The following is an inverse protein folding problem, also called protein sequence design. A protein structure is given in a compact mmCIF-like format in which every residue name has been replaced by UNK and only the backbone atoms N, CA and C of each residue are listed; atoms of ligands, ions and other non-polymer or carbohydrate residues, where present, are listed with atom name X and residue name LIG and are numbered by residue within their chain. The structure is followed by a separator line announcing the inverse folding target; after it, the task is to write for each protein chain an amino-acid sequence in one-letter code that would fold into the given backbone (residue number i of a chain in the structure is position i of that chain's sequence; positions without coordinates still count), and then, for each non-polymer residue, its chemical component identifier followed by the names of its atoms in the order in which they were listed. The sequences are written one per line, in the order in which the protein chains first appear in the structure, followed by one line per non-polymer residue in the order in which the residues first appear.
data_IF_576126937787
#
_entry.id   IF_576126937787
#
_cell.length_a   1.000
_cell.length_b   1.000
_cell.length_c   1.000
_cell.angle_alpha   90.00
_cell.angle_beta   90.00
_cell.angle_gamma   90.00
#
_symmetry.space_group_name_H-M   'P 1'
#
loop_
_entity.id
_entity.type
_entity.pdbx_description
1 polymer ?
#
# COMPACT_ATOMS: atom_id res chain seq x y z
N UNK A 1 5.99 3.80 -21.34
CA UNK A 1 5.22 4.83 -20.95
C UNK A 1 5.52 6.41 -21.61
N UNK A 2 4.15 6.93 -21.51
CA UNK A 2 4.27 8.18 -22.57
C UNK A 2 4.67 9.44 -21.69
N UNK A 3 5.33 9.93 -22.00
CA UNK A 3 6.58 11.01 -21.61
C UNK A 3 5.61 12.52 -20.90
N UNK A 4 4.16 12.52 -20.92
CA UNK A 4 3.68 13.98 -21.00
C UNK A 4 2.43 13.79 -20.22
N UNK A 5 2.33 12.89 -19.38
CA UNK A 5 1.26 13.03 -18.47
C UNK A 5 1.93 12.82 -16.73
N UNK A 6 1.70 14.80 -16.81
CA UNK A 6 1.41 15.11 -15.02
C UNK A 6 0.53 14.86 -14.74
N UNK A 7 -0.29 13.51 -14.67
CA UNK A 7 -0.88 12.72 -13.74
C UNK A 7 -0.46 12.39 -12.35
N UNK A 8 -0.36 13.37 -11.21
CA UNK A 8 0.56 13.12 -10.21
C UNK A 8 0.41 11.85 -9.77
N UNK A 9 1.29 11.06 -10.30
CA UNK A 9 0.94 9.48 -10.10
C UNK A 9 0.32 8.82 -8.71
N UNK A 10 -1.13 8.19 -8.51
CA UNK A 10 -1.14 8.16 -7.31
C UNK A 10 -1.03 6.33 -6.40
N UNK A 11 0.50 6.46 -7.43
CA UNK A 11 1.14 4.95 -7.05
C UNK A 11 2.44 5.23 -5.92
N UNK A 12 2.23 5.71 -5.07
CA UNK A 12 3.57 5.82 -3.83
C UNK A 12 4.22 4.30 -3.78
N UNK A 13 5.73 4.25 -3.74
CA UNK A 13 6.49 2.86 -3.96
C UNK A 13 7.48 3.04 -3.21
N UNK A 14 8.01 1.97 -2.42
CA UNK A 14 9.48 1.63 -1.79
C UNK A 14 10.05 0.86 -2.25
N UNK A 15 10.91 0.08 -2.94
CA UNK A 15 11.68 -0.60 -2.96
C UNK A 15 12.03 -1.41 -1.67
N UNK A 16 11.11 -2.86 -2.38
CA UNK A 16 12.24 -3.99 -1.03
C UNK A 16 13.22 -4.60 -1.47
N UNK A 17 13.63 -5.00 -3.17
CA UNK A 17 14.67 -5.52 -3.44
C UNK A 17 14.76 -5.35 -5.09
N UNK A 18 15.99 -5.29 -5.37
CA UNK A 18 16.14 -5.02 -6.77
C UNK A 18 15.02 -5.49 -7.89
N UNK A 19 14.61 -6.45 -7.77
CA UNK A 19 13.40 -7.04 -8.83
C UNK A 19 12.05 -6.84 -7.68
N UNK A 20 11.37 -6.38 -6.50
CA UNK A 20 10.18 -6.09 -6.01
C UNK A 20 10.56 -4.66 -5.69
N UNK A 21 8.84 -3.70 -5.58
CA UNK A 21 8.77 -3.00 -5.03
C UNK A 21 7.49 -2.76 -4.36
N UNK A 22 7.59 -2.36 -2.78
CA UNK A 22 5.85 -1.96 -2.37
C UNK A 22 5.48 -1.50 -3.05
N UNK A 23 4.12 -0.89 -3.13
CA UNK A 23 3.41 -0.13 -3.40
C UNK A 23 1.89 0.30 -2.67
N UNK A 24 1.50 1.64 -2.62
CA UNK A 24 0.50 1.73 -2.05
C UNK A 24 -0.24 2.22 -3.41
N UNK A 25 -1.48 2.13 -3.89
CA UNK A 25 -1.95 2.75 -5.12
C UNK A 25 -3.52 2.94 -4.63
N UNK A 26 -3.86 4.41 -5.09
CA UNK A 26 -5.00 4.82 -5.12
C UNK A 26 -6.04 4.88 -6.36
N UNK A 27 -6.89 4.18 -6.83
CA UNK A 27 -7.55 4.22 -8.05
C UNK A 27 -8.28 5.38 -8.00
N UNK A 28 -8.58 6.24 -7.27
CA UNK A 28 -9.20 7.82 -7.64
C UNK A 28 -8.52 8.80 -6.82
N UNK A 29 -8.28 9.72 -6.74
CA UNK A 29 -7.68 10.67 -5.87
C UNK A 29 -9.33 10.97 -5.16
N UNK A 30 -9.26 11.33 -3.70
CA UNK A 30 -10.35 11.52 -2.61
C UNK A 30 -10.79 13.28 -3.79
N UNK A 31 -12.05 13.19 -3.54
CA UNK A 31 -12.82 14.39 -3.85
C UNK A 31 -13.73 15.23 -2.90
N UNK A 32 -14.40 16.31 -2.94
CA UNK A 32 -15.20 16.14 -1.85
C UNK A 32 -16.37 16.04 -2.38
N UNK A 33 -16.81 15.20 -3.80
CA UNK A 33 -18.34 14.99 -4.33
C UNK A 33 -17.98 13.39 -3.73
N UNK A 34 -16.97 12.68 -3.24
CA UNK A 34 -17.19 11.45 -2.67
C UNK A 34 -17.92 10.64 -1.92
N UNK A 35 -18.84 9.62 -2.30
CA UNK A 35 -19.86 9.20 -1.27
C UNK A 35 -19.10 8.88 0.27
N UNK A 36 -19.49 8.88 0.95
CA UNK A 36 -19.29 8.37 2.81
C UNK A 36 -19.18 6.62 2.66
N UNK A 37 -18.01 6.24 2.73
CA UNK A 37 -17.88 5.15 2.25
C UNK A 37 -17.06 4.43 3.55
N UNK A 38 -17.29 3.00 3.97
CA UNK A 38 -16.31 2.69 5.18
C UNK A 38 -15.15 2.05 4.68
N UNK A 39 -14.54 2.14 3.88
CA UNK A 39 -13.68 1.72 3.22
C UNK A 39 -12.52 2.60 2.17
N UNK A 40 -12.11 3.58 2.21
CA UNK A 40 -11.48 4.50 1.24
C UNK A 40 -9.55 4.61 1.60
N UNK A 41 -9.32 3.79 1.75
CA UNK A 41 -7.67 3.56 1.76
C UNK A 41 -6.73 2.94 0.03
N UNK A 42 -5.89 3.38 0.00
CA UNK A 42 -4.96 2.79 -0.63
C UNK A 42 -4.90 1.12 -0.70
N UNK A 43 -5.29 0.14 -2.25
CA UNK A 43 -4.87 -0.78 -2.04
C UNK A 43 -3.03 -1.04 -1.98
N UNK A 44 -2.89 -2.20 -1.44
CA UNK A 44 -1.22 -2.46 -1.61
C UNK A 44 -0.61 -3.55 -2.13
N UNK A 45 0.01 -3.35 -3.18
CA UNK A 45 0.72 -4.09 -4.26
C UNK A 45 1.86 -4.27 -4.10
N UNK A 46 2.84 -5.64 -4.28
CA UNK A 46 4.24 -5.57 -4.79
C UNK A 46 3.93 -5.59 -6.15
N UNK A 47 4.72 -4.71 -6.85
CA UNK A 47 5.46 -4.94 -8.39
C UNK A 47 6.56 -5.42 -8.13
N UNK A 48 6.65 -6.30 -9.62
CA UNK A 48 7.82 -7.13 -9.90
C UNK A 48 8.66 -6.93 -11.30
N UNK A 49 9.78 -6.78 -11.01
CA UNK A 49 10.28 -6.26 -12.00
C UNK A 49 11.46 -7.34 -12.57
N UNK A 50 11.90 -7.69 -13.84
CA UNK A 50 13.06 -8.08 -14.10
C UNK A 50 14.05 -7.70 -14.26
N UNK A 51 15.36 -8.53 -14.87
CA UNK A 51 16.53 -7.91 -14.80
C UNK A 51 16.62 -6.78 -15.79
N UNK A 52 15.62 -6.26 -16.64
CA UNK A 52 15.96 -5.06 -17.41
C UNK A 52 14.92 -3.87 -17.11
N UNK A 53 15.15 -4.21 -15.58
CA UNK A 53 14.04 -3.24 -14.88
C UNK A 53 12.45 -3.11 -15.37
N UNK A 54 12.05 -3.78 -16.38
CA UNK A 54 10.93 -3.52 -16.51
C UNK A 54 9.81 -4.51 -15.87
N UNK A 55 8.80 -3.92 -15.31
CA UNK A 55 7.29 -4.32 -14.34
C UNK A 55 6.90 -5.57 -15.11
N UNK A 56 6.89 -6.93 -14.72
CA UNK A 56 6.31 -8.34 -15.53
C UNK A 56 5.21 -8.68 -14.58
N UNK A 57 5.18 -8.81 -13.04
CA UNK A 57 4.19 -8.92 -12.61
C UNK A 57 3.82 -8.04 -11.33
N UNK A 58 2.67 -8.80 -10.58
CA UNK A 58 1.94 -7.64 -9.18
C UNK A 58 1.53 -8.97 -8.75
N UNK A 59 1.58 -8.57 -6.54
CA UNK A 59 1.35 -9.20 -6.23
C UNK A 59 0.08 -7.99 -5.65
N UNK A 60 -1.78 -8.45 -5.58
CA UNK A 60 -2.27 -7.64 -4.41
C UNK A 60 -2.55 -7.81 -3.37
N UNK A 61 -2.56 -7.42 -2.12
CA UNK A 61 -2.66 -7.74 -0.83
C UNK A 61 -3.51 -7.55 -0.31
N UNK A 62 -4.71 -8.53 0.21
CA UNK A 62 -5.36 -8.27 0.56
C UNK A 62 -5.93 -8.08 2.14
N UNK A 63 -5.02 -8.10 2.58
CA UNK A 63 -4.48 -8.41 4.07
C UNK A 63 -4.68 -9.82 4.49
N UNK A 64 -5.90 -10.35 4.28
CA UNK A 64 -6.27 -11.75 4.16
C UNK A 64 -6.09 -12.64 3.24
N UNK A 65 -5.71 -12.12 1.80
CA UNK A 65 -5.76 -13.14 0.98
C UNK A 65 -5.07 -12.31 -0.48
N UNK A 66 -3.65 -12.83 -1.06
CA UNK A 66 -3.30 -12.70 -2.20
C UNK A 66 -3.83 -13.05 -3.21
N UNK A 67 -3.61 -12.04 -4.84
CA UNK A 67 -4.19 -12.43 -5.90
C UNK A 67 -2.91 -11.85 -6.56
N UNK A 68 -2.27 -12.68 -7.85
CA UNK A 68 -1.18 -12.62 -8.66
C UNK A 68 -1.84 -12.16 -9.66
N UNK A 69 -0.62 -11.38 -11.20
CA UNK A 69 -1.29 -11.13 -12.21
C UNK A 69 0.55 -11.43 -12.72
N UNK A 70 0.97 -11.94 -13.90
CA UNK A 70 2.34 -12.08 -14.59
C UNK A 70 1.88 -11.62 -15.99
N UNK A 71 2.41 -11.17 -16.41
CA UNK A 71 2.27 -10.99 -18.16
C UNK A 71 2.07 -12.19 -18.70
N UNK A 72 1.31 -12.15 -19.71
CA UNK A 72 1.20 -13.17 -20.82
C UNK A 72 3.19 -13.97 -21.10
N UNK A 73 3.58 -13.07 -21.55
CA UNK A 73 5.33 -12.68 -22.17
C UNK A 73 6.12 -13.41 -21.37
N UNK A 74 6.06 -13.53 -20.05
CA UNK A 74 6.94 -13.43 -18.61
C UNK A 74 6.32 -14.82 -17.80
N UNK A 75 5.47 -15.39 -18.60
CA UNK A 75 4.67 -16.19 -17.24
C UNK A 75 5.78 -17.86 -17.92
N UNK A 76 5.85 -18.56 -16.62
CA UNK A 76 6.72 -19.69 -16.70
C UNK A 76 8.65 -19.28 -16.18
N UNK A 77 8.54 -18.13 -16.47
CA UNK A 77 10.35 -17.94 -16.21
C UNK A 77 10.32 -17.86 -14.51
N UNK A 78 9.85 -17.98 -13.59
CA UNK A 78 9.88 -17.73 -11.97
C UNK A 78 10.07 -16.67 -11.64
N UNK A 79 9.61 -15.71 -12.20
CA UNK A 79 10.06 -14.21 -11.91
C UNK A 79 8.81 -13.90 -10.58
N UNK A 80 7.57 -14.05 -10.84
CA UNK A 80 6.50 -14.67 -9.99
C UNK A 80 7.00 -15.19 -8.31
N UNK A 81 7.42 -16.22 -8.71
CA UNK A 81 7.73 -17.98 -7.38
C UNK A 81 8.88 -16.79 -6.82
N UNK A 82 9.95 -16.88 -7.49
CA UNK A 82 10.84 -15.95 -6.90
C UNK A 82 11.06 -14.57 -6.19
N UNK A 83 10.03 -13.68 -6.34
CA UNK A 83 9.83 -12.52 -5.76
C UNK A 83 8.91 -12.66 -4.81
N UNK A 84 7.91 -13.61 -4.78
CA UNK A 84 7.39 -14.25 -3.70
C UNK A 84 8.24 -14.67 -2.59
N UNK A 85 8.83 -15.85 -3.05
CA UNK A 85 9.60 -16.45 -1.35
C UNK A 85 10.79 -15.74 -1.30
N UNK A 86 11.62 -15.09 -2.28
CA UNK A 86 12.50 -14.10 -1.35
C UNK A 86 12.58 -13.10 -0.71
N UNK A 87 11.49 -12.05 -1.38
CA UNK A 87 10.89 -10.85 -0.97
C UNK A 87 9.52 -10.94 -0.30
N UNK A 88 8.11 -11.21 -1.19
CA UNK A 88 7.52 -10.91 -0.40
C UNK A 88 6.30 -11.41 0.91
N UNK A 89 6.87 -12.65 0.78
CA UNK A 89 6.19 -13.18 1.94
C UNK A 89 6.70 -13.28 3.66
N UNK A 90 8.52 -12.97 3.18
CA UNK A 90 9.00 -12.64 4.27
C UNK A 90 8.41 -11.28 4.87
N UNK A 91 8.92 -10.15 3.92
CA UNK A 91 8.09 -8.94 3.88
C UNK A 91 6.39 -9.11 4.66
N UNK A 92 6.16 -9.59 4.20
CA UNK A 92 4.35 -9.99 4.86
C UNK A 92 4.63 -10.81 6.13
N UNK A 93 5.27 -11.29 6.38
CA UNK A 93 5.74 -12.29 7.76
C UNK A 93 6.22 -11.16 8.91
N UNK A 94 6.45 -10.23 8.69
CA UNK A 94 6.88 -9.26 9.41
C UNK A 94 5.82 -8.82 10.61
N UNK A 95 4.82 -8.52 10.26
CA UNK A 95 3.53 -8.29 10.58
C UNK A 95 2.57 -9.22 10.45
N UNK A 96 2.61 -10.72 10.38
CA UNK A 96 1.75 -11.53 9.80
C UNK A 96 2.38 -12.66 10.64
N UNK A 97 1.15 -13.47 11.20
CA UNK A 97 1.68 -14.84 11.48
C UNK A 97 1.51 -15.93 10.31
N UNK A 98 0.59 -15.63 9.95
CA UNK A 98 0.09 -16.76 8.57
C UNK A 98 -0.68 -16.10 7.35
N UNK A 99 -0.34 -16.59 6.05
CA UNK A 99 -1.09 -15.94 5.12
C UNK A 99 -1.52 -16.80 4.54
N UNK A 100 -2.84 -16.86 4.04
CA UNK A 100 -4.19 -17.52 3.19
C UNK A 100 -3.99 -16.57 1.52
N UNK A 101 -4.21 -17.95 0.69
CA UNK A 101 -4.53 -17.94 -0.73
C UNK A 101 -5.74 -18.44 -0.81
N UNK A 102 -6.96 -17.82 -1.77
CA UNK A 102 -7.83 -18.67 -2.70
C UNK A 102 -7.45 -18.85 -4.36
N UNK A 103 -7.40 -20.06 -4.31
CA UNK A 103 -7.30 -20.67 -5.54
C UNK A 103 -8.60 -21.01 -5.94
N UNK A 104 -9.63 -20.98 -6.49
CA UNK A 104 -11.45 -21.34 -7.11
C UNK A 104 -11.22 -21.98 -8.36
N UNK A 105 -11.29 -22.99 -8.91
CA UNK A 105 -11.48 -23.64 -10.39
C UNK A 105 -12.67 -23.48 -11.24
N UNK A 106 -13.98 -22.88 -10.03
CA UNK A 106 -14.81 -21.90 -10.80
C UNK A 106 -14.70 -21.03 -11.10
N UNK A 107 -14.20 -20.03 -10.53
CA UNK A 107 -14.11 -18.93 -10.93
C UNK A 107 -12.16 -18.27 -11.68
N UNK A 108 -11.84 -19.29 -11.92
CA UNK A 108 -9.98 -18.82 -13.00
C UNK A 108 -10.28 -20.39 -14.05
N UNK A 109 -10.81 -19.95 -15.09
CA UNK A 109 -11.43 -21.13 -16.04
C UNK A 109 -10.10 -21.59 -16.56
N UNK A 110 -8.73 -20.26 -16.99
CA UNK A 110 -7.43 -20.39 -17.64
C UNK A 110 -6.04 -21.29 -16.99
N UNK A 111 -6.22 -20.89 -15.31
CA UNK A 111 -4.88 -20.53 -14.83
C UNK A 111 -4.74 -21.30 -13.65
N UNK A 112 -6.02 -22.18 -12.84
CA UNK A 112 -5.81 -23.13 -11.95
C UNK A 112 -4.90 -23.50 -11.62
N UNK A 113 -4.51 -24.79 -12.82
CA UNK A 113 -2.84 -25.63 -12.08
C UNK A 113 -1.98 -24.99 -12.05
N UNK A 114 -2.08 -23.71 -12.85
CA UNK A 114 -0.34 -23.06 -13.00
C UNK A 114 -0.32 -22.39 -11.43
N UNK A 115 -1.71 -21.48 -11.32
CA UNK A 115 -1.72 -21.12 -9.32
C UNK A 115 -1.45 -21.65 -8.62
N UNK A 116 -1.90 -23.20 -8.82
CA UNK A 116 -1.77 -24.06 -7.52
C UNK A 116 -0.72 -24.62 -7.59
N UNK A 117 0.39 -24.55 -8.34
CA UNK A 117 1.77 -25.08 -8.49
C UNK A 117 2.60 -24.19 -8.20
N UNK A 118 2.36 -22.78 -8.31
CA UNK A 118 3.03 -21.99 -7.44
C UNK A 118 3.04 -21.36 -6.20
N UNK A 119 1.55 -22.07 -5.76
CA UNK A 119 1.38 -22.45 -4.25
C UNK A 119 1.58 -23.03 -3.42
N UNK A 120 1.69 -24.51 -4.05
CA UNK A 120 2.69 -25.81 -3.49
C UNK A 120 4.36 -25.34 -3.47
N UNK A 121 4.63 -24.78 -4.41
CA UNK A 121 6.14 -24.92 -4.47
C UNK A 121 7.03 -23.61 -3.75
N UNK A 122 5.44 -22.03 -3.42
CA UNK A 122 6.28 -21.69 -2.11
C UNK A 122 5.64 -22.29 -0.33
N UNK A 123 5.23 -23.67 -0.59
CA UNK A 123 5.14 -24.31 0.65
C UNK A 123 3.60 -23.80 1.05
N UNK A 124 2.81 -23.31 0.67
CA UNK A 124 1.23 -23.48 1.05
C UNK A 124 0.53 -24.54 0.36
N UNK A 125 0.20 -25.31 1.83
CA UNK A 125 -0.84 -26.01 2.21
C UNK A 125 -2.14 -26.39 2.34
N UNK A 126 -2.89 -26.85 1.32
CA UNK A 126 -4.10 -26.96 1.26
C UNK A 126 -5.22 -27.34 2.53
N UNK A 127 -5.95 -26.27 2.68
CA UNK A 127 -6.94 -26.14 4.03
C UNK A 127 -8.46 -27.24 3.49
N UNK A 128 -8.90 -26.65 2.27
CA UNK A 128 -10.21 -27.25 1.82
C UNK A 128 -9.49 -27.35 0.39
N UNK A 129 -10.56 -27.50 -0.57
CA UNK A 129 -10.61 -27.36 -2.08
C UNK A 129 -10.55 -25.88 -2.88
N UNK A 130 -10.46 -25.17 -2.13
CA UNK A 130 -9.99 -23.68 -2.85
C UNK A 130 -9.03 -22.81 -1.95
N UNK A 131 -8.92 -23.04 -0.44
CA UNK A 131 -8.05 -22.14 -0.13
C UNK A 131 -6.77 -23.03 0.75
N UNK A 132 -5.40 -22.28 0.52
CA UNK A 132 -4.41 -22.29 0.71
C UNK A 132 -3.77 -21.71 2.21
N UNK A 133 -2.91 -22.59 2.86
CA UNK A 133 -2.32 -21.64 3.56
C UNK A 133 -0.91 -21.71 4.44
N UNK A 134 -0.05 -20.27 4.43
CA UNK A 134 1.29 -20.80 5.08
C UNK A 134 1.14 -20.06 6.06
N UNK A 135 2.23 -20.91 6.82
CA UNK A 135 2.50 -20.25 8.55
C UNK A 135 4.06 -19.58 8.31
N UNK A 136 4.21 -18.47 9.05
CA UNK A 136 5.12 -17.73 9.58
C UNK A 136 6.50 -18.68 9.56
N UNK A 137 6.08 -20.01 10.48
CA UNK A 137 7.07 -20.54 11.37
C UNK A 137 8.25 -21.63 9.68
N UNK A 138 7.81 -21.29 8.51
CA UNK A 138 8.54 -21.78 7.47
C UNK A 138 9.48 -21.01 7.10
N UNK A 139 9.37 -19.52 7.32
CA UNK A 139 10.28 -18.79 7.23
C UNK A 139 10.79 -18.31 8.06
N UNK A 140 12.64 -17.89 7.39
CA UNK A 140 13.05 -16.97 8.45
C UNK A 140 13.07 -15.79 7.59
N UNK A 141 12.37 -14.56 8.86
CA UNK A 141 12.53 -12.78 8.59
C UNK A 141 13.78 -12.52 8.95
N UNK A 142 14.70 -12.96 9.06
CA UNK A 142 16.12 -12.29 9.61
C UNK A 142 17.09 -11.76 8.82
N UNK A 143 16.77 -11.58 7.06
CA UNK A 143 17.89 -11.54 6.48
C UNK A 143 17.14 -11.03 5.34
N UNK A 144 16.41 -9.80 5.64
CA UNK A 144 15.23 -8.85 4.64
C UNK A 144 16.01 -7.68 5.16
N UNK A 145 17.27 -7.59 4.42
CA UNK A 145 17.67 -5.97 3.99
C UNK A 145 17.16 -5.31 3.28
N UNK A 146 15.79 -4.77 3.43
CA UNK A 146 15.01 -4.09 2.71
C UNK A 146 15.31 -2.59 2.71
N UNK A 147 15.71 -2.11 1.09
CA UNK A 147 16.60 -0.91 0.75
C UNK A 147 16.21 0.07 1.41
N UNK A 148 17.18 1.06 1.33
CA UNK A 148 16.57 1.89 2.60
C UNK A 148 15.82 2.99 1.98
N UNK A 149 14.80 3.62 3.00
CA UNK A 149 13.63 4.21 1.74
C UNK A 149 14.46 5.54 0.84
N UNK A 150 14.01 6.20 0.19
CA UNK A 150 13.61 7.59 -0.55
C UNK A 150 13.30 8.08 0.16
N UNK A 151 14.17 9.26 0.87
CA UNK A 151 13.29 10.36 2.09
C UNK A 151 12.55 11.64 0.68
N UNK A 152 11.73 12.12 1.07
CA UNK A 152 10.95 13.02 0.75
C UNK A 152 12.16 14.73 0.11
N UNK A 153 11.91 15.27 -0.95
CA UNK A 153 12.57 16.23 -1.63
C UNK A 153 11.75 17.39 -0.06
N UNK A 154 12.40 18.66 -0.30
CA UNK A 154 12.35 19.99 0.74
C UNK A 154 10.53 20.35 -0.28
N UNK A 155 10.85 20.73 -1.52
CA UNK A 155 9.32 21.24 -2.21
C UNK A 155 8.23 20.18 -2.14
N UNK A 156 8.45 18.82 -2.14
CA UNK A 156 7.17 17.76 -1.84
C UNK A 156 6.80 18.03 -0.09
N UNK A 157 7.71 18.38 0.51
CA UNK A 157 7.27 18.65 1.93
C UNK A 157 6.56 19.79 2.00
N UNK A 158 6.77 20.76 1.42
CA UNK A 158 5.81 22.34 1.14
C UNK A 158 4.80 21.69 0.95
N UNK A 159 4.56 20.93 -0.63
CA UNK A 159 3.25 20.42 -0.80
C UNK A 159 2.39 19.63 0.20
N UNK A 160 2.58 18.86 1.05
CA UNK A 160 2.00 18.28 1.70
C UNK A 160 1.60 19.01 2.69
N UNK A 161 2.55 19.99 3.09
CA UNK A 161 1.99 20.85 4.63
C UNK A 161 0.71 21.40 3.88
N UNK A 162 1.04 21.98 3.06
CA UNK A 162 0.12 23.08 2.42
C UNK A 162 -1.38 22.43 2.06
N UNK A 163 -1.39 20.90 1.76
CA UNK A 163 -2.54 20.02 1.77
C UNK A 163 -3.30 20.07 2.96
N UNK A 164 -2.38 19.51 3.84
CA UNK A 164 -3.04 19.27 5.78
C UNK A 164 -3.61 20.47 6.41
N UNK A 165 -2.89 21.71 5.69
CA UNK A 165 -3.83 23.10 6.11
C UNK A 165 -4.70 23.15 5.15
N UNK A 166 -4.93 23.16 4.02
CA UNK A 166 -5.98 22.79 3.47
C UNK A 166 -7.20 22.32 4.02
N UNK A 167 -6.89 21.23 4.25
CA UNK A 167 -8.01 20.38 4.83
C UNK A 167 -8.29 20.43 6.06
N UNK A 168 -7.55 21.39 7.54
CA UNK A 168 -7.64 21.71 8.39
C UNK A 168 -8.73 23.00 8.58
N UNK A 169 -8.67 23.96 7.34
CA UNK A 169 -9.50 25.33 7.00
C UNK A 169 -10.31 24.30 6.62
N UNK A 170 -10.64 23.94 5.77
CA UNK A 170 -11.96 22.97 5.44
C UNK A 170 -13.06 22.17 5.90
N UNK A 171 -12.07 22.04 7.07
CA UNK A 171 -12.78 21.13 8.56
C UNK A 171 -13.75 22.23 9.29
N UNK A 172 -12.50 23.57 9.27
CA UNK A 172 -13.15 24.60 10.32
C UNK A 172 -13.94 25.16 9.30
N UNK A 173 -14.21 25.54 8.21
CA UNK A 173 -15.69 25.93 7.68
C UNK A 173 -16.81 25.25 7.65
N UNK A 174 -16.32 23.74 8.18
CA UNK A 174 -17.75 23.33 8.00
C UNK A 174 -17.97 23.22 9.91
N UNK A 175 -17.09 23.68 10.75
CA UNK A 175 -17.18 23.80 12.14
C UNK A 175 -18.26 25.22 12.14
N UNK A 176 -17.74 26.38 11.21
CA UNK A 176 -18.39 27.75 11.74
C UNK A 176 -19.79 27.47 11.19
N UNK A 177 -20.40 26.79 9.71
CA UNK A 177 -21.49 26.53 9.51
C UNK A 177 -22.61 25.76 10.73
N UNK A 178 -21.68 25.04 11.49
CA UNK A 178 -22.29 23.85 12.58
C UNK A 178 -22.63 24.55 13.62
N UNK A 179 -21.95 25.75 13.70
CA UNK A 179 -21.80 26.53 14.84
C UNK A 179 -22.85 28.21 14.61
N UNK A 180 -23.36 28.32 13.32
CA UNK A 180 -23.70 29.53 13.36
C UNK A 180 -25.13 28.89 13.23
N UNK A 181 -25.34 27.60 12.93
CA UNK A 181 -26.35 26.80 12.65
C UNK A 181 -27.28 26.59 13.81
N UNK A 182 -26.64 25.44 14.54
CA UNK A 182 -26.75 25.17 16.01
C UNK A 182 -26.02 25.20 17.06
N UNK A 183 -25.59 26.41 16.95
CA UNK A 183 -24.72 27.55 18.44
C UNK A 183 -23.52 26.66 18.77
N UNK A 184 -22.89 27.18 20.01
CA UNK A 184 -21.98 26.47 20.31
C UNK A 184 -22.28 25.59 21.05
N UNK A 185 -22.11 24.31 20.64
CA UNK A 185 -22.35 22.63 21.06
C UNK A 185 -20.56 21.54 21.38
N UNK A 186 -21.11 20.89 22.50
CA UNK A 186 -19.94 19.66 22.29
C UNK A 186 -19.19 19.35 21.11
N UNK A 187 -20.34 19.34 20.30
CA UNK A 187 -19.89 18.59 18.49
C UNK A 187 -19.18 19.88 17.92
N UNK A 188 -19.36 21.35 18.24
CA UNK A 188 -18.58 22.10 17.61
C UNK A 188 -17.53 23.01 18.44
N UNK A 189 -17.44 22.24 19.56
CA UNK A 189 -16.24 21.92 20.20
C UNK A 189 -15.17 20.87 19.86
N UNK A 190 -15.52 19.91 19.63
CA UNK A 190 -14.62 18.37 19.30
C UNK A 190 -14.34 18.73 18.01
N UNK A 191 -15.32 19.42 16.86
CA UNK A 191 -14.46 19.72 15.39
C UNK A 191 -13.24 20.84 15.32
N UNK A 192 -13.35 21.86 16.47
CA UNK A 192 -12.05 22.60 16.73
C UNK A 192 -11.07 22.07 17.43
N UNK A 193 -11.36 21.12 18.45
CA UNK A 193 -10.24 20.05 18.68
C UNK A 193 -9.19 19.65 17.37
N UNK A 194 -10.21 18.79 16.67
CA UNK A 194 -9.79 18.10 15.61
C UNK A 194 -9.02 19.25 14.66
N UNK A 195 -9.38 20.32 14.08
CA UNK A 195 -9.46 21.30 13.41
C UNK A 195 -7.73 21.74 13.70
N UNK A 196 -7.41 21.98 15.48
CA UNK A 196 -6.32 21.87 15.47
C UNK A 196 -4.85 20.96 15.63
N UNK A 197 -6.06 19.73 15.77
CA UNK A 197 -4.87 18.77 15.78
C UNK A 197 -4.54 18.14 13.96
N UNK A 198 -5.37 18.16 13.62
CA UNK A 198 -4.93 18.15 11.70
C UNK A 198 -4.00 19.33 11.64
N UNK A 199 -4.23 20.69 11.94
CA UNK A 199 -3.38 21.76 11.67
C UNK A 199 -2.01 21.56 12.31
N UNK A 200 -1.83 20.96 13.80
CA UNK A 200 -0.65 20.69 13.90
C UNK A 200 0.38 19.79 13.38
N UNK A 201 -0.75 18.59 12.49
CA UNK A 201 0.29 17.99 11.62
C UNK A 201 1.30 18.80 10.88
N UNK A 202 0.88 19.91 10.10
CA UNK A 202 1.77 20.80 9.57
C UNK A 202 3.40 20.87 9.80
N UNK A 203 3.87 21.11 11.25
CA UNK A 203 4.47 20.65 11.92
C UNK A 203 5.50 19.52 12.27
N UNK A 204 4.73 18.73 12.94
CA UNK A 204 5.15 17.41 12.82
C UNK A 204 5.17 16.64 11.78
N UNK A 205 4.82 16.93 10.53
CA UNK A 205 5.40 16.25 9.18
C UNK A 205 6.88 16.92 9.41
N UNK A 206 7.17 18.59 9.09
CA UNK A 206 8.34 18.62 8.96
C UNK A 206 9.23 18.02 10.15
N UNK A 207 8.91 17.93 11.67
CA UNK A 207 9.60 17.77 12.43
C UNK A 207 9.95 15.59 12.00
N UNK A 208 9.13 15.21 11.65
CA UNK A 208 9.37 13.66 10.86
C UNK A 208 10.51 13.33 10.02
N UNK A 209 10.32 14.31 8.79
CA UNK A 209 11.23 14.74 7.96
C UNK A 209 12.66 14.99 7.89
N UNK A 210 12.86 15.79 9.39
CA UNK A 210 14.28 16.41 9.87
C UNK A 210 14.60 15.45 10.39
N UNK A 211 13.89 14.64 11.15
CA UNK A 211 14.09 13.30 11.97
C UNK A 211 15.02 12.70 10.74
N UNK A 212 14.18 11.87 10.01
CA UNK A 212 14.64 11.09 8.88
C UNK A 212 15.94 11.66 8.02
N UNK A 213 16.27 12.23 8.26
CA UNK A 213 17.63 12.73 7.44
C UNK A 213 18.56 12.54 8.56
N UNK A 214 18.53 12.95 9.98
CA UNK A 214 19.78 12.83 11.04
C UNK A 214 20.07 11.22 11.12
N UNK A 215 18.98 10.07 10.81
CA UNK A 215 19.03 8.89 11.09
C UNK A 215 19.75 8.35 9.78
N UNK A 216 19.75 8.89 8.53
CA UNK A 216 20.28 8.51 7.28
C UNK A 216 21.83 9.00 6.92
N UNK A 217 21.95 10.22 7.70
CA UNK A 217 23.44 10.19 7.54
C UNK A 217 24.40 9.63 8.64
#
# INVERSE_FOLDING_TARGET
MNKNDESESLIYRKSLSTTVDLAKVWVNRPKPTDSITSSDGPDTFYFIKNNENSYVAAVYDMKKDLHWFVLPEYRGKGHLTNAMKDTILPHLFLSRQEQRITIDAGQIDFNFNASERVALNLGFSPKNDTEYFLSKDGYSTYNTDFQKTVGFSEDRIQELRKQINYLSRSLWAIQTEVEMKLGKTDYSGDLTDLVSEVRSHTWKLEDAWWQSKDVNN
#
